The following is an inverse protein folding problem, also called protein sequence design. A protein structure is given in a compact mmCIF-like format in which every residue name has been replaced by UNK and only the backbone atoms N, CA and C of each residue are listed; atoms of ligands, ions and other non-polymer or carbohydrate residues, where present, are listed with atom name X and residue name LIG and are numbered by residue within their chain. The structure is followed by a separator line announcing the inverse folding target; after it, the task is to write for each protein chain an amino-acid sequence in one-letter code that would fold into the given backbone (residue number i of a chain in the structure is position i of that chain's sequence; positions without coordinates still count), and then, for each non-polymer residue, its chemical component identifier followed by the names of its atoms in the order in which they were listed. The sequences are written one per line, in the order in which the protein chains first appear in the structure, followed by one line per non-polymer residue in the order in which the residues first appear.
data_IF_428926937538
#
_entry.id   IF_428926937538
#
_cell.length_a   1.000
_cell.length_b   1.000
_cell.length_c   1.000
_cell.angle_alpha   90.00
_cell.angle_beta   90.00
_cell.angle_gamma   90.00
#
_symmetry.space_group_name_H-M   'P 1'
#
loop_
_entity.id
_entity.type
_entity.pdbx_description
1 polymer ?
#
# COMPACT_ATOMS: atom_id res chain seq x y z
N UNK A 1 22.85 10.33 -20.45
CA UNK A 1 22.61 9.47 -20.68
C UNK A 1 21.78 9.66 -22.32
N UNK A 2 21.82 8.73 -23.18
CA UNK A 2 21.75 8.97 -24.46
C UNK A 2 19.84 9.13 -24.14
N UNK A 3 19.12 9.29 -25.20
CA UNK A 3 17.98 9.68 -25.66
C UNK A 3 17.41 8.31 -26.07
N UNK A 4 16.85 7.74 -25.24
CA UNK A 4 16.28 6.31 -26.34
C UNK A 4 14.99 6.80 -26.97
N UNK A 5 14.22 6.52 -27.99
CA UNK A 5 12.47 6.77 -28.09
C UNK A 5 11.90 5.52 -27.80
N UNK A 6 10.89 5.68 -27.41
CA UNK A 6 10.06 4.78 -27.32
C UNK A 6 9.41 4.21 -28.62
N UNK A 7 9.01 4.89 -29.89
CA UNK A 7 8.63 5.06 -31.03
C UNK A 7 7.74 6.08 -30.81
N UNK A 8 7.26 6.70 -30.16
CA UNK A 8 6.25 7.96 -29.79
C UNK A 8 7.18 9.46 -30.83
N UNK A 9 5.92 9.95 -31.72
CA UNK A 9 6.55 10.82 -32.45
C UNK A 9 6.43 12.15 -31.91
N UNK A 10 7.13 13.08 -31.66
CA UNK A 10 6.58 14.42 -31.19
C UNK A 10 5.81 15.27 -32.40
N UNK A 11 6.34 14.98 -33.49
CA UNK A 11 5.70 15.79 -34.76
C UNK A 11 4.20 15.25 -35.06
N UNK A 12 3.96 14.21 -34.65
CA UNK A 12 2.40 13.01 -35.10
C UNK A 12 2.67 12.50 -33.54
N UNK A 13 1.63 13.52 -32.76
CA UNK A 13 1.56 13.19 -31.43
C UNK A 13 0.46 12.13 -31.15
N UNK A 14 -0.57 12.57 -32.09
CA UNK A 14 -1.69 11.46 -32.31
C UNK A 14 -1.18 10.50 -32.97
N UNK A 15 -0.54 10.21 -33.60
CA UNK A 15 0.26 8.89 -34.70
C UNK A 15 -0.16 7.50 -33.25
N UNK A 16 -0.52 6.26 -34.21
CA UNK A 16 -0.48 5.00 -33.15
C UNK A 16 -0.54 5.60 -31.47
N UNK A 17 -1.47 6.33 -30.92
CA UNK A 17 -1.91 6.59 -29.50
C UNK A 17 -2.96 5.87 -29.63
N UNK A 18 -2.48 4.95 -28.63
CA UNK A 18 -3.48 4.26 -27.60
C UNK A 18 -4.01 4.75 -26.49
N UNK A 19 -5.44 5.31 -26.16
CA UNK A 19 -6.62 5.64 -25.50
C UNK A 19 -7.78 4.59 -24.58
N UNK A 20 -8.32 4.94 -23.60
CA UNK A 20 -9.80 4.47 -23.30
C UNK A 20 -9.50 2.70 -22.94
N UNK A 21 -8.61 2.33 -22.79
CA UNK A 21 -8.51 0.89 -22.45
C UNK A 21 -8.70 0.40 -21.20
N UNK A 22 -8.57 1.27 -20.16
CA UNK A 22 -8.72 0.78 -18.51
C UNK A 22 -7.27 0.07 -18.14
N UNK A 23 -7.62 -0.48 -17.10
CA UNK A 23 -6.71 -1.58 -16.56
C UNK A 23 -6.93 -3.33 -17.19
N UNK A 24 -5.85 -3.72 -16.88
CA UNK A 24 -6.15 -5.49 -17.26
C UNK A 24 -6.86 -6.00 -16.17
N UNK A 25 -7.55 -7.21 -16.47
CA UNK A 25 -8.97 -7.78 -16.02
C UNK A 25 -7.89 -8.59 -15.28
N UNK A 26 -8.29 -8.67 -13.61
CA UNK A 26 -8.21 -9.18 -12.54
C UNK A 26 -7.36 -10.58 -12.90
N UNK A 27 -8.39 -11.11 -13.21
CA UNK A 27 -8.56 -12.56 -13.61
C UNK A 27 -7.70 -13.42 -14.20
N UNK A 28 -6.67 -12.39 -15.21
CA UNK A 28 -5.30 -12.56 -15.89
C UNK A 28 -4.19 -12.94 -14.70
N UNK A 29 -4.77 -12.47 -13.40
CA UNK A 29 -3.40 -12.62 -12.57
C UNK A 29 -3.91 -13.50 -11.39
N UNK A 30 -5.03 -14.43 -11.66
CA UNK A 30 -5.18 -15.30 -10.64
C UNK A 30 -4.28 -17.12 -10.46
N UNK A 31 -3.76 -16.87 -8.88
CA UNK A 31 -3.17 -18.16 -8.98
C UNK A 31 -3.95 -19.32 -9.28
N UNK A 32 -4.33 -20.36 -9.81
CA UNK A 32 -4.65 -21.62 -10.28
C UNK A 32 -6.02 -21.81 -9.38
N UNK A 33 -5.63 -21.84 -8.10
CA UNK A 33 -6.08 -22.36 -6.75
C UNK A 33 -7.37 -21.32 -6.70
N UNK A 34 -6.93 -20.50 -6.71
CA UNK A 34 -7.57 -18.68 -6.87
C UNK A 34 -8.73 -18.80 -7.85
N UNK A 35 -8.44 -19.11 -8.82
CA UNK A 35 -9.01 -19.25 -10.00
C UNK A 35 -10.36 -20.31 -10.21
N UNK A 36 -10.24 -21.68 -10.15
CA UNK A 36 -10.79 -22.59 -9.61
C UNK A 36 -12.03 -22.56 -8.64
N UNK A 37 -11.41 -21.60 -7.19
CA UNK A 37 -12.67 -21.94 -6.14
C UNK A 37 -12.84 -20.16 -6.38
N UNK A 38 -13.42 -19.53 -7.06
CA UNK A 38 -13.43 -18.37 -6.93
C UNK A 38 -15.20 -18.29 -7.15
N UNK A 39 -15.87 -18.02 -5.65
CA UNK A 39 -16.96 -18.06 -5.23
C UNK A 39 -17.71 -18.99 -4.72
N UNK A 40 -16.56 -20.04 -4.75
CA UNK A 40 -17.18 -21.52 -3.70
C UNK A 40 -16.14 -21.67 -2.37
N UNK A 41 -15.75 -20.63 -1.63
CA UNK A 41 -15.48 -20.94 -0.46
C UNK A 41 -16.07 -20.80 0.55
N UNK A 42 -15.60 -22.06 1.31
CA UNK A 42 -15.83 -22.04 2.73
C UNK A 42 -16.28 -21.68 3.74
N UNK A 43 -14.99 -21.57 3.92
CA UNK A 43 -14.45 -20.63 5.35
C UNK A 43 -13.07 -20.38 4.77
N UNK A 44 -12.33 -19.67 6.18
CA UNK A 44 -11.27 -19.12 6.64
C UNK A 44 -10.76 -19.51 8.07
N UNK A 45 -9.43 -19.76 8.49
CA UNK A 45 -8.83 -19.71 9.52
C UNK A 45 -7.73 -18.85 9.50
N UNK A 46 -7.12 -18.17 10.76
CA UNK A 46 -6.12 -17.89 10.73
C UNK A 46 -5.16 -18.55 11.61
N UNK A 47 -3.96 -19.52 11.00
CA UNK A 47 -3.08 -19.86 11.67
C UNK A 47 -2.08 -19.70 12.51
N UNK A 48 -1.97 -18.47 12.57
CA UNK A 48 -0.52 -17.82 13.29
C UNK A 48 -0.94 -16.50 12.90
N UNK A 49 0.09 -15.47 13.73
CA UNK A 49 0.12 -13.85 13.05
C UNK A 49 0.76 -13.96 11.77
N UNK A 50 0.03 -13.38 10.51
CA UNK A 50 0.01 -13.71 9.10
C UNK A 50 0.42 -14.26 8.27
N UNK A 51 -0.25 -15.29 8.49
CA UNK A 51 -0.86 -16.08 7.91
C UNK A 51 -2.42 -16.95 8.27
N UNK A 52 -2.68 -16.92 6.59
CA UNK A 52 -4.49 -17.70 6.68
C UNK A 52 -4.21 -18.47 5.79
N UNK A 53 -5.80 -19.69 6.01
CA UNK A 53 -5.38 -20.48 5.26
C UNK A 53 -7.11 -20.46 4.65
N UNK A 54 -7.82 -20.57 3.54
CA UNK A 54 -8.98 -20.47 3.06
C UNK A 54 -9.64 -22.43 2.45
N UNK A 55 -10.30 -22.59 2.66
CA UNK A 55 -10.68 -23.77 2.52
C UNK A 55 -12.20 -23.69 2.03
N UNK A 56 -12.02 -24.38 0.34
CA UNK A 56 -13.16 -24.59 -0.76
C UNK A 56 -13.83 -25.54 -0.42
N UNK A 57 -15.40 -25.62 -1.13
CA UNK A 57 -16.12 -26.40 -1.03
C UNK A 57 -15.80 -27.74 -1.54
N UNK A 58 -15.00 -27.70 -2.19
CA UNK A 58 -13.95 -28.67 -3.09
C UNK A 58 -12.96 -29.38 -2.15
N UNK A 59 -13.01 -29.10 -0.87
CA UNK A 59 -11.85 -29.26 0.05
C UNK A 59 -10.37 -28.65 -0.76
N UNK A 60 -10.37 -28.29 -1.65
CA UNK A 60 -9.08 -27.27 -1.93
C UNK A 60 -8.97 -25.99 -0.89
N UNK A 61 -7.45 -26.21 -0.77
CA UNK A 61 -6.83 -24.99 0.43
C UNK A 61 -6.05 -24.04 -0.48
N UNK A 62 -6.18 -23.05 0.32
CA UNK A 62 -4.84 -21.83 -0.12
C UNK A 62 -4.22 -21.20 1.14
N UNK A 63 -3.32 -21.19 1.24
CA UNK A 63 -2.48 -20.62 2.21
C UNK A 63 -1.94 -19.12 1.80
N UNK A 64 -2.18 -18.19 2.66
CA UNK A 64 -1.96 -16.92 2.58
C UNK A 64 -0.57 -16.17 3.28
N UNK A 65 0.41 -16.16 3.20
CA UNK A 65 1.49 -15.56 3.94
C UNK A 65 1.28 -13.81 3.90
N UNK A 66 1.06 -13.00 4.51
CA UNK A 66 1.22 -11.50 4.62
C UNK A 66 2.10 -11.26 5.05
N UNK A 67 2.72 -9.80 4.88
CA UNK A 67 3.84 -8.92 5.08
C UNK A 67 3.95 -7.72 4.74
N UNK A 68 4.08 -7.09 5.67
CA UNK A 68 4.45 -5.54 6.28
C UNK A 68 4.88 -5.09 4.41
N UNK A 69 4.36 -4.17 4.26
CA UNK A 69 4.62 -3.44 2.77
C UNK A 69 5.25 -1.72 3.22
N UNK A 70 6.42 -1.09 2.82
CA UNK A 70 6.54 0.08 3.11
C UNK A 70 6.18 1.20 2.44
N UNK A 71 5.36 0.50 1.30
CA UNK A 71 4.37 0.88 0.11
C UNK A 71 5.35 2.03 -0.78
N UNK A 72 6.13 3.34 -0.43
CA UNK A 72 7.03 3.53 -1.00
C UNK A 72 8.08 2.89 -1.57
N UNK A 73 8.41 2.27 -2.26
CA UNK A 73 9.26 1.40 -2.79
C UNK A 73 9.91 1.84 -4.00
N UNK A 74 11.50 0.53 -4.16
CA UNK A 74 12.14 0.58 -5.22
C UNK A 74 11.69 -0.17 -5.92
N UNK A 75 12.15 0.02 -7.54
CA UNK A 75 11.89 -1.29 -8.36
C UNK A 75 13.05 -2.62 -8.15
N UNK A 76 13.93 -2.30 -7.58
CA UNK A 76 14.68 -3.59 -7.08
C UNK A 76 14.25 -4.37 -5.74
N UNK A 77 13.01 -3.32 -4.72
CA UNK A 77 12.17 -4.41 -3.87
C UNK A 77 11.06 -5.21 -4.70
N UNK A 78 10.40 -4.45 -5.81
CA UNK A 78 9.76 -4.59 -6.10
C UNK A 78 10.34 -6.37 -7.35
N UNK A 79 11.18 -6.45 -7.61
CA UNK A 79 11.76 -7.22 -8.67
C UNK A 79 12.48 -8.43 -7.17
N UNK A 80 12.19 -8.64 -6.04
CA UNK A 80 12.65 -8.59 -4.91
C UNK A 80 11.64 -9.54 -4.35
N UNK A 81 10.51 -9.26 -4.16
CA UNK A 81 8.92 -9.39 -4.16
C UNK A 81 8.56 -10.75 -5.54
N UNK A 82 9.15 -10.21 -6.73
CA UNK A 82 9.32 -11.20 -8.29
C UNK A 82 9.50 -12.13 -8.05
N UNK A 83 10.58 -12.46 -7.30
CA UNK A 83 11.53 -13.23 -7.23
C UNK A 83 11.30 -14.34 -6.16
N UNK A 84 10.62 -13.69 -5.02
CA UNK A 84 9.70 -15.02 -4.17
C UNK A 84 8.57 -15.38 -4.61
N UNK A 85 7.81 -14.45 -5.13
CA UNK A 85 6.52 -14.96 -5.96
C UNK A 85 7.10 -16.18 -7.16
N UNK A 86 8.00 -16.25 -7.83
CA UNK A 86 8.35 -16.79 -8.59
C UNK A 86 8.81 -18.29 -8.06
N UNK A 87 9.68 -18.07 -7.28
CA UNK A 87 10.82 -19.24 -6.22
C UNK A 87 9.38 -20.45 -5.39
N UNK A 88 8.05 -19.72 -5.15
CA UNK A 88 7.27 -20.11 -3.62
C UNK A 88 5.80 -20.23 -4.36
N UNK A 89 5.65 -19.17 -5.36
CA UNK A 89 4.17 -18.85 -5.18
C UNK A 89 3.26 -19.15 -7.03
N UNK A 90 4.32 -20.11 -7.91
CA UNK A 90 4.37 -20.26 -9.10
C UNK A 90 3.85 -18.63 -9.74
N UNK A 91 4.76 -17.56 -9.70
CA UNK A 91 4.96 -16.09 -10.19
C UNK A 91 3.92 -15.00 -9.75
N UNK A 92 2.81 -15.77 -8.74
CA UNK A 92 1.80 -15.10 -8.35
C UNK A 92 1.67 -14.39 -7.18
N UNK A 93 1.38 -13.02 -6.69
CA UNK A 93 1.32 -12.25 -5.98
C UNK A 93 -0.02 -11.15 -5.77
N UNK A 94 -0.27 -10.82 -4.40
CA UNK A 94 -1.01 -9.67 -4.55
C UNK A 94 -0.68 -8.53 -3.22
N UNK A 95 -1.03 -7.15 -3.58
CA UNK A 95 -1.54 -6.16 -2.60
C UNK A 95 -2.55 -6.23 -1.70
N UNK A 96 -2.54 -6.33 -0.44
CA UNK A 96 -4.14 -5.59 0.15
C UNK A 96 -4.35 -4.60 -0.26
N UNK A 97 -5.52 -4.08 0.39
CA UNK A 97 -6.14 -2.54 0.67
C UNK A 97 -5.19 -1.88 1.48
N UNK A 98 -4.37 -2.36 2.24
CA UNK A 98 -3.57 -1.53 3.09
C UNK A 98 -1.93 -1.89 2.81
N UNK A 99 -1.41 -2.00 1.63
CA UNK A 99 -0.35 -2.19 1.14
C UNK A 99 0.75 -3.11 1.52
N UNK A 100 -0.05 -4.14 2.16
CA UNK A 100 1.12 -5.34 2.83
C UNK A 100 0.78 -6.01 1.43
N UNK A 101 1.98 -7.09 1.45
CA UNK A 101 2.29 -7.70 0.60
C UNK A 101 1.54 -9.11 0.48
N UNK A 102 1.16 -9.96 -0.43
CA UNK A 102 0.43 -11.59 -0.17
C UNK A 102 0.98 -12.48 -0.96
N UNK A 103 1.61 -13.16 -0.42
CA UNK A 103 2.40 -14.87 -1.06
C UNK A 103 1.43 -15.79 -0.63
N UNK A 104 0.68 -16.69 -1.89
CA UNK A 104 -0.09 -17.23 -1.84
C UNK A 104 0.03 -19.05 -2.11
N UNK A 105 -0.25 -20.03 -1.38
CA UNK A 105 0.54 -21.52 -1.90
C UNK A 105 -0.64 -22.37 -1.87
N UNK A 106 -0.82 -23.18 -2.61
CA UNK A 106 -1.81 -24.48 -2.29
C UNK A 106 -0.90 -25.74 -2.29
N UNK A 107 0.09 -25.72 -2.32
CA UNK A 107 0.67 -26.57 -1.38
C UNK A 107 1.16 -26.79 -0.28
N UNK A 108 0.85 -27.32 1.13
CA UNK A 108 1.04 -26.45 2.48
C UNK A 108 2.47 -26.93 3.02
N UNK A 109 3.37 -28.24 1.86
CA UNK A 109 4.50 -28.34 2.02
C UNK A 109 5.33 -27.07 1.32
N UNK A 110 5.02 -26.08 0.75
CA UNK A 110 5.81 -24.73 -0.08
C UNK A 110 5.35 -23.87 1.31
N UNK A 111 4.76 -24.03 2.56
CA UNK A 111 4.32 -22.91 3.32
C UNK A 111 5.54 -22.63 4.42
N UNK A 112 6.28 -23.62 4.77
CA UNK A 112 7.37 -23.42 5.67
C UNK A 112 8.36 -22.70 5.20
N UNK A 113 9.13 -23.53 3.83
CA UNK A 113 9.68 -22.59 2.82
C UNK A 113 9.69 -21.22 2.44
N UNK A 114 8.35 -20.79 2.29
CA UNK A 114 8.14 -19.66 2.39
C UNK A 114 8.41 -18.63 3.56
N UNK A 115 7.70 -19.29 4.62
CA UNK A 115 8.01 -18.66 5.88
C UNK A 115 9.22 -18.10 6.47
N UNK A 116 10.28 -19.16 5.74
CA UNK A 116 11.80 -18.99 6.37
C UNK A 116 12.10 -18.19 5.23
N UNK A 117 12.19 -18.06 4.14
CA UNK A 117 12.51 -17.16 2.83
C UNK A 117 12.34 -16.06 3.42
N UNK A 118 11.13 -15.28 3.41
CA UNK A 118 10.52 -14.36 4.06
C UNK A 118 11.39 -13.64 5.51
N UNK A 119 11.17 -14.32 6.69
CA UNK A 119 12.47 -13.76 7.70
C UNK A 119 13.88 -13.98 7.65
N UNK A 120 14.44 -14.25 7.03
CA UNK A 120 15.39 -14.45 6.86
C UNK A 120 15.64 -13.23 5.96
N UNK A 121 14.85 -12.10 5.27
CA UNK A 121 15.12 -11.11 4.68
C UNK A 121 15.31 -9.57 5.37
N UNK A 122 16.41 -9.30 5.14
CA UNK A 122 17.47 -7.68 5.71
C UNK A 122 17.27 -6.65 4.88
N UNK A 123 17.29 -5.28 5.13
CA UNK A 123 17.92 -4.08 4.37
C UNK A 123 19.56 -4.53 4.89
N UNK A 124 20.16 -3.88 4.89
CA UNK A 124 21.44 -3.11 5.72
C UNK A 124 21.34 -2.86 7.02
N UNK A 125 20.60 -1.74 6.79
CA UNK A 125 20.77 -1.37 8.07
C UNK A 125 19.38 -2.02 9.03
N UNK A 126 19.48 -3.35 8.94
CA UNK A 126 18.90 -4.64 10.12
C UNK A 126 17.33 -4.61 10.44
N UNK A 127 16.44 -3.64 9.40
CA UNK A 127 14.90 -3.58 9.51
C UNK A 127 14.62 -4.78 8.46
N UNK A 128 13.17 -5.91 8.43
CA UNK A 128 13.09 -6.61 7.97
C UNK A 128 12.61 -6.10 6.71
N UNK A 129 12.67 -6.87 5.47
CA UNK A 129 12.19 -6.51 4.43
C UNK A 129 10.61 -6.87 3.95
N UNK A 130 10.88 -7.81 5.01
CA UNK A 130 9.19 -8.73 4.43
C UNK A 130 8.32 -9.53 6.08
N UNK A 131 8.34 -8.11 6.93
CA UNK A 131 7.97 -8.95 8.33
C UNK A 131 6.37 -9.11 8.16
N UNK A 132 6.18 -10.71 8.73
CA UNK A 132 5.42 -11.60 8.66
C UNK A 132 3.97 -10.72 9.75
N UNK A 133 3.01 -10.72 9.24
CA UNK A 133 2.02 -9.97 10.46
C UNK A 133 0.43 -9.56 10.12
N UNK A 134 0.24 -8.43 10.81
CA UNK A 134 -0.67 -7.53 10.22
C UNK A 134 -2.29 -8.32 10.03
N UNK A 135 -2.13 -9.81 10.38
CA UNK A 135 -3.98 -10.75 10.63
C UNK A 135 -4.31 -10.56 11.87
N UNK A 136 -5.69 -11.14 12.01
CA UNK A 136 -6.32 -11.01 13.45
C UNK A 136 -6.24 -9.82 13.73
N UNK A 137 -6.81 -9.81 15.40
CA UNK A 137 -6.67 -8.54 16.24
C UNK A 137 -5.07 -8.29 16.89
N UNK A 138 -4.55 -7.52 15.05
CA UNK A 138 -3.18 -7.11 15.18
C UNK A 138 -3.61 -5.69 14.76
N UNK A 139 -2.39 -4.46 14.79
CA UNK A 139 -2.10 -3.46 14.47
C UNK A 139 -1.65 -4.16 13.07
N UNK A 140 -2.15 -3.96 11.85
CA UNK A 140 -1.91 -3.40 10.38
C UNK A 140 -0.96 -2.15 10.24
N UNK A 141 -0.89 -2.28 8.92
CA UNK A 141 -0.02 -1.39 8.33
C UNK A 141 -0.97 0.00 8.24
N UNK A 142 -0.12 0.98 7.85
CA UNK A 142 -0.75 2.85 8.02
C UNK A 142 -1.21 3.32 6.83
N UNK A 143 -2.20 3.19 6.80
CA UNK A 143 -2.87 3.94 5.29
C UNK A 143 -1.74 5.36 5.21
N UNK A 144 -1.12 5.60 4.57
CA UNK A 144 -0.62 7.26 4.62
C UNK A 144 -0.17 7.55 3.24
N UNK A 145 -0.02 9.27 3.01
CA UNK A 145 -0.12 10.02 1.78
C UNK A 145 1.64 10.42 1.51
N UNK A 146 1.59 11.44 0.69
CA UNK A 146 2.78 11.79 -0.10
C UNK A 146 3.70 12.07 0.69
N UNK A 147 3.28 13.37 2.48
CA UNK A 147 4.43 14.35 2.74
C UNK A 147 4.78 14.95 1.88
N UNK A 148 6.22 14.91 2.62
CA UNK A 148 7.43 15.84 2.06
C UNK A 148 8.39 15.17 0.76
N UNK A 149 7.57 13.45 0.87
CA UNK A 149 8.37 13.38 -0.75
C UNK A 149 7.79 13.74 -2.47
N UNK A 150 6.53 14.20 -1.39
CA UNK A 150 5.88 14.50 -2.97
C UNK A 150 4.95 16.06 -3.17
N UNK A 151 4.19 15.81 -2.07
CA UNK A 151 3.14 16.93 -2.04
C UNK A 151 3.58 18.59 -1.42
N UNK A 152 3.00 19.77 -2.29
CA UNK A 152 2.74 20.91 -2.01
C UNK A 152 2.36 21.56 -0.68
N UNK A 153 0.83 20.55 -0.57
CA UNK A 153 0.76 21.08 0.47
C UNK A 153 0.57 20.68 1.98
N UNK A 154 1.62 19.78 1.81
CA UNK A 154 2.00 18.67 3.76
C UNK A 154 1.98 19.78 4.62
N UNK A 155 1.37 19.51 5.92
CA UNK A 155 1.54 19.94 7.36
C UNK A 155 2.93 19.51 7.89
N UNK A 156 3.05 18.04 7.51
CA UNK A 156 4.02 17.00 8.02
C UNK A 156 4.34 16.03 7.11
N UNK A 157 5.57 15.18 6.98
CA UNK A 157 5.81 14.33 6.67
C UNK A 157 4.97 13.34 6.64
N UNK A 158 4.82 11.98 5.82
CA UNK A 158 4.16 11.05 5.95
C UNK A 158 5.14 9.48 5.72
N UNK A 159 5.99 9.28 5.59
CA UNK A 159 7.21 8.45 5.26
C UNK A 159 7.65 7.78 6.77
N UNK A 160 8.34 9.61 6.69
CA UNK A 160 8.95 9.33 8.41
C UNK A 160 8.05 9.07 9.42
N UNK A 161 7.08 9.86 9.92
CA UNK A 161 6.41 9.39 11.26
C UNK A 161 5.73 7.71 11.01
N UNK A 162 4.97 7.56 9.30
CA UNK A 162 4.81 5.85 9.58
C UNK A 162 5.50 5.05 9.99
N UNK A 163 7.05 5.20 9.38
CA UNK A 163 8.37 4.34 9.91
C UNK A 163 8.30 4.15 11.57
N UNK A 164 8.56 5.99 12.03
CA UNK A 164 8.73 6.00 13.27
C UNK A 164 7.58 4.85 14.30
N UNK A 165 6.11 5.45 13.75
CA UNK A 165 5.12 4.54 14.66
C UNK A 165 5.18 3.01 14.51
N UNK A 166 5.32 2.87 13.07
CA UNK A 166 5.56 1.51 12.90
C UNK A 166 6.57 0.96 13.38
N UNK A 167 7.71 1.40 14.15
CA UNK A 167 8.78 0.68 14.69
C UNK A 167 8.45 0.37 15.98
N UNK A 168 7.60 1.64 16.64
CA UNK A 168 7.24 1.39 18.05
C UNK A 168 5.95 0.52 18.23
N UNK A 169 5.17 0.13 17.24
CA UNK A 169 3.98 -0.77 17.17
C UNK A 169 3.98 -1.73 16.59
N UNK A 170 5.68 -2.68 16.47
CA UNK A 170 6.10 -3.74 15.61
C UNK A 170 5.46 -4.82 15.84
N UNK A 171 5.68 -4.76 17.54
CA UNK A 171 5.12 -5.94 18.50
C UNK A 171 3.55 -6.34 17.74
N UNK A 172 2.70 -5.12 17.92
CA UNK A 172 1.60 -5.48 17.84
C UNK A 172 1.36 -6.15 16.39
N UNK A 173 2.36 -5.87 15.46
CA UNK A 173 2.02 -6.33 13.85
C UNK A 173 2.24 -7.63 13.76
N UNK A 174 3.09 -8.36 14.49
CA UNK A 174 3.48 -9.81 14.49
C UNK A 174 2.32 -10.51 15.67
N UNK A 175 1.75 -10.22 16.34
CA UNK A 175 1.22 -11.12 17.39
C UNK A 175 -0.44 -10.06 17.27
N UNK A 176 -1.84 -11.27 17.96
CA UNK A 176 -2.44 -10.94 18.24
C UNK A 176 -3.30 -10.60 19.36
N UNK A 177 -2.84 -9.49 20.22
CA UNK A 177 -2.79 -9.13 21.41
C UNK A 177 -3.90 -8.11 21.62
N UNK A 178 -4.34 -7.55 20.46
CA UNK A 178 -6.00 -6.66 20.87
C UNK A 178 -7.18 -7.13 20.89
N UNK A 179 -8.28 -6.42 21.60
CA UNK A 179 -9.41 -6.79 21.41
C UNK A 179 -9.96 -6.83 20.20
N UNK A 180 -9.33 -6.22 19.93
CA UNK A 180 -10.31 -5.85 17.78
C UNK A 180 -8.97 -5.64 17.27
N UNK A 181 -9.45 -5.47 15.87
CA UNK A 181 -8.46 -5.20 14.65
C UNK A 181 -8.30 -3.36 15.02
N UNK A 182 -7.27 -3.11 14.87
CA UNK A 182 -6.74 -1.93 14.82
C UNK A 182 -5.99 -1.01 13.59
N UNK A 183 -6.91 -0.38 13.54
CA UNK A 183 -6.55 0.75 12.48
C UNK A 183 -5.73 1.98 12.64
N UNK A 184 -4.70 1.99 11.91
CA UNK A 184 -3.64 4.01 12.05
C UNK A 184 -3.78 3.73 10.38
N UNK A 185 -4.20 5.40 10.86
CA UNK A 185 -3.74 6.06 9.60
C UNK A 185 -3.31 7.48 9.26
N UNK A 186 -2.67 8.04 8.28
CA UNK A 186 -2.03 9.25 7.92
C UNK A 186 -2.11 9.74 6.84
N UNK A 187 -2.98 11.57 7.72
CA UNK A 187 -2.99 12.30 6.49
C UNK A 187 -1.54 13.33 6.56
N UNK A 188 -0.78 14.08 5.65
CA UNK A 188 -0.06 14.99 5.53
C UNK A 188 -0.74 16.76 6.04
N UNK A 189 -2.05 16.52 5.33
CA UNK A 189 -2.64 18.06 5.34
C UNK A 189 -4.10 17.45 5.55
N UNK A 190 -5.30 18.69 5.81
CA UNK A 190 -6.67 18.26 6.02
C UNK A 190 -7.34 18.01 4.93
N UNK A 191 -6.87 18.22 3.47
CA UNK A 191 -7.73 17.34 2.64
C UNK A 191 -7.38 15.50 2.92
N UNK A 192 -6.92 15.06 3.79
CA UNK A 192 -7.01 13.99 4.39
C UNK A 192 -7.41 12.49 3.46
N UNK A 193 -6.52 12.70 2.24
CA UNK A 193 -6.48 11.56 1.63
C UNK A 193 -5.99 10.03 2.02
N UNK A 194 -6.96 9.21 2.00
CA UNK A 194 -6.80 8.10 2.78
C UNK A 194 -8.03 7.75 3.62
N UNK A 195 -7.74 7.48 4.35
CA UNK A 195 -8.57 6.87 5.70
C UNK A 195 -8.70 7.49 7.42
N UNK A 196 -7.85 8.90 7.00
CA UNK A 196 -7.71 9.52 8.40
C UNK A 196 -9.06 10.08 9.32
N UNK A 197 -10.18 9.83 8.39
CA UNK A 197 -11.36 10.56 8.94
C UNK A 197 -12.45 9.01 9.57
N UNK A 198 -11.91 7.96 9.47
CA UNK A 198 -12.55 6.79 9.32
C UNK A 198 -11.44 5.24 10.26
N UNK A 199 -10.59 6.01 10.62
CA UNK A 199 -9.52 4.69 11.40
C UNK A 199 -9.91 5.07 13.27
N UNK A 200 -9.20 3.82 13.45
CA UNK A 200 -9.64 4.34 15.17
C UNK A 200 -8.23 4.76 15.95
N UNK A 201 -7.20 4.93 14.85
CA UNK A 201 -6.52 6.02 15.55
C UNK A 201 -5.80 6.92 14.14
N UNK A 202 -6.15 8.03 14.07
CA UNK A 202 -5.75 9.09 13.03
C UNK A 202 -4.52 9.89 13.56
N UNK A 203 -3.33 10.11 12.63
CA UNK A 203 -2.04 11.47 12.76
C UNK A 203 -2.62 12.22 11.46
N UNK A 204 -2.58 13.28 11.74
CA UNK A 204 -3.10 14.63 11.01
C UNK A 204 -2.24 15.40 11.02
N UNK A 205 -1.55 15.74 9.86
CA UNK A 205 -1.17 16.95 9.95
C UNK A 205 -1.65 18.26 10.12
N UNK A 206 -1.16 19.33 10.21
CA UNK A 206 -2.23 20.31 10.89
C UNK A 206 -1.39 22.19 10.57
N UNK A 207 -2.01 23.05 10.01
CA UNK A 207 -1.61 24.56 10.21
C UNK A 207 -2.05 25.10 11.72
N UNK A 208 -0.87 25.69 12.15
CA UNK A 208 -1.30 26.83 13.14
C UNK A 208 -1.61 28.45 12.76
N UNK A 209 -1.27 28.57 11.66
CA UNK A 209 -0.83 30.34 11.20
C UNK A 209 -1.88 30.03 9.77
N UNK A 210 -2.42 31.42 9.57
CA UNK A 210 -2.56 31.98 8.23
C UNK A 210 -2.21 32.11 7.02
N UNK A 211 -2.20 31.57 5.84
CA UNK A 211 -0.88 31.51 4.83
C UNK A 211 -0.83 33.05 4.66
N UNK A 212 0.43 33.15 4.01
CA UNK A 212 0.96 34.46 3.62
C UNK A 212 0.59 35.09 2.44
N UNK A 213 0.42 36.53 1.96
CA UNK A 213 -0.08 36.42 0.55
C UNK A 213 1.49 37.48 -0.12
N UNK A 214 1.16 36.79 -1.62
CA UNK A 214 2.12 37.06 -2.05
C UNK A 214 1.47 37.87 -3.17
N UNK A 215 1.63 39.57 -2.84
CA UNK A 215 0.62 40.23 -3.45
C UNK A 215 0.88 40.64 -5.21
N UNK A 216 2.43 40.67 -5.42
CA UNK A 216 3.09 40.77 -6.50
C UNK A 216 2.44 39.72 -7.48
N UNK A 217 2.18 38.61 -7.19
CA UNK A 217 1.84 37.47 -7.86
C UNK A 217 0.41 37.03 -7.99
N UNK A 218 -0.07 37.38 -6.84
CA UNK A 218 -1.62 36.35 -6.22
C UNK A 218 -2.29 36.84 -7.75
N UNK A 219 -2.76 37.75 -8.53
CA UNK A 219 -3.48 38.39 -9.56
C UNK A 219 -3.22 37.24 -11.06
N UNK A 220 -1.35 37.80 -11.19
CA UNK A 220 -1.11 36.72 -12.03
C UNK A 220 -1.22 34.67 -11.95
N UNK A 221 -1.35 34.66 -10.91
CA UNK A 221 -1.29 33.20 -10.82
C UNK A 221 -2.34 32.53 -10.38
N UNK A 222 -3.58 33.33 -9.85
CA UNK A 222 -4.70 32.46 -9.66
C UNK A 222 -6.29 33.50 -9.72
N UNK A 223 -6.98 32.59 -10.41
CA UNK A 223 -8.57 32.82 -10.34
C UNK A 223 -9.16 33.64 -9.31
N UNK A 224 -9.12 34.59 -8.63
CA UNK A 224 -9.19 35.22 -7.46
C UNK A 224 -10.96 34.39 -7.07
N UNK A 225 -11.84 34.23 -7.77
CA UNK A 225 -12.96 33.83 -7.17
C UNK A 225 -12.86 33.01 -6.99
N UNK A 226 -11.93 31.44 -7.48
CA UNK A 226 -12.13 30.07 -6.74
C UNK A 226 -11.30 30.60 -5.28
N UNK A 227 -10.47 30.91 -4.76
CA UNK A 227 -9.81 31.59 -3.92
C UNK A 227 -10.94 31.74 -2.57
N UNK A 228 -11.78 33.14 -3.04
CA UNK A 228 -12.63 32.94 -2.16
C UNK A 228 -13.30 32.55 -1.61
N UNK A 229 -13.67 31.26 -2.69
CA UNK A 229 -15.00 30.30 -3.05
C UNK A 229 -14.19 29.03 -1.97
N UNK A 230 -13.18 29.03 -1.86
CA UNK A 230 -12.44 27.70 -1.31
C UNK A 230 -11.90 27.74 0.24
N UNK A 231 -13.00 29.49 0.98
CA UNK A 231 -12.46 29.14 2.22
C UNK A 231 -14.15 28.81 3.09
N UNK A 232 -13.93 27.70 3.88
CA UNK A 232 -15.10 27.11 4.52
C UNK A 232 -15.94 28.29 5.32
N UNK A 233 -14.74 29.08 6.01
CA UNK A 233 -14.97 30.35 7.09
C UNK A 233 -15.18 31.73 6.20
N UNK A 234 -14.54 31.87 5.22
CA UNK A 234 -15.24 33.14 4.62
C UNK A 234 -14.38 33.93 5.16
N UNK A 235 -13.14 33.77 5.20
CA UNK A 235 -12.03 34.58 5.91
C UNK A 235 -11.41 35.58 4.53
N UNK A 236 -11.46 34.86 3.02
CA UNK A 236 -10.92 35.69 2.39
C UNK A 236 -12.10 37.00 1.46
#
# INVERSE_FOLDING_TARGET
MAFVSSGYNPDKPMEDRITDIGPRKYDEFYPPVIAKNKGTWLYHDVIKPGVLVHVAESGDKVWTVRVGGVRLMSTTHIREICEIAEKHCDGYVRFTTRNNIEFMVADEKKLDPLVKDLESRKFDGGSFKFPIGGTGTAITNIVHTQGWAHCHTPATDASGPVKATMDVLFDYFQDHKLPAKLRVSLACCLNMCGAVHCSDIAILGYHRKPPMLDHEYLDKMCEIPLAIAACPTAAI
#
